data_IF_868613552645
#
_entry.id   IF_868613552645
#
_cell.length_a   1.000
_cell.length_b   1.000
_cell.length_c   1.000
_cell.angle_alpha   90.00
_cell.angle_beta   90.00
_cell.angle_gamma   90.00
#
_symmetry.space_group_name_H-M   'P 1'
#
loop_
_entity.id
_entity.type
_entity.pdbx_description
1 polymer ?
#
# COMPACT_ATOMS: atom_id res chain seq x y z
N UNK A 1 6.60 -17.04 -10.61
CA UNK A 1 5.43 -16.33 -11.10
C UNK A 1 5.29 -15.32 -10.41
N UNK A 2 5.41 -14.07 -10.31
CA UNK A 2 4.94 -12.94 -9.67
C UNK A 2 3.41 -12.25 -10.45
N UNK A 3 2.17 -11.87 -9.17
CA UNK A 3 0.80 -11.63 -9.63
C UNK A 3 0.93 -10.28 -8.93
N UNK A 4 0.84 -8.89 -9.98
CA UNK A 4 0.59 -7.56 -8.67
C UNK A 4 -1.11 -7.68 -8.72
N UNK A 5 -1.40 -6.64 -8.12
CA UNK A 5 -2.81 -6.39 -8.10
C UNK A 5 -3.11 -4.85 -8.31
N UNK A 6 -1.97 -4.00 -9.12
CA UNK A 6 -2.42 -2.77 -9.39
C UNK A 6 -1.11 -2.01 -10.20
N UNK A 7 -1.12 -1.02 -10.70
CA UNK A 7 0.24 -0.79 -11.29
C UNK A 7 0.97 -0.14 -10.92
N UNK A 8 0.87 0.06 -9.09
CA UNK A 8 1.36 1.25 -8.46
C UNK A 8 0.69 2.47 -8.49
N UNK A 9 1.12 3.84 -7.68
CA UNK A 9 0.45 4.83 -7.45
C UNK A 9 1.60 6.00 -7.41
N UNK A 10 0.90 7.09 -7.98
CA UNK A 10 1.93 8.30 -7.96
C UNK A 10 0.97 9.33 -6.69
N UNK A 11 1.64 9.58 -5.65
CA UNK A 11 1.32 11.09 -4.75
C UNK A 11 1.98 11.98 -5.50
N UNK A 12 0.88 12.88 -5.70
CA UNK A 12 1.11 14.34 -6.09
C UNK A 12 1.23 15.08 -4.92
N UNK A 13 2.05 16.19 -5.04
CA UNK A 13 1.86 17.39 -3.67
C UNK A 13 0.42 17.95 -3.74
N UNK A 14 0.12 18.09 -2.80
CA UNK A 14 -0.86 18.87 -2.37
C UNK A 14 -0.65 19.68 -0.87
N UNK A 15 -0.70 21.43 -1.12
CA UNK A 15 0.04 22.38 0.22
C UNK A 15 -1.98 22.07 1.07
N UNK A 16 -1.49 21.93 2.54
CA UNK A 16 -3.10 21.64 2.80
C UNK A 16 -3.04 22.95 3.45
N UNK A 17 -4.11 23.81 3.84
CA UNK A 17 -4.44 24.43 4.74
C UNK A 17 -5.56 24.32 5.80
N UNK A 18 -5.22 23.51 6.48
CA UNK A 18 -6.21 23.70 8.13
C UNK A 18 -6.46 24.79 8.69
N UNK A 19 -7.85 25.32 8.92
CA UNK A 19 -8.22 26.16 10.09
C UNK A 19 -9.32 25.30 10.99
N UNK A 20 -8.74 24.98 12.21
CA UNK A 20 -9.60 24.82 13.53
C UNK A 20 -10.02 26.21 14.22
N UNK A 21 -11.12 25.83 14.84
CA UNK A 21 -11.61 26.76 15.63
C UNK A 21 -12.43 26.05 16.62
N UNK A 22 -12.50 25.83 18.09
CA UNK A 22 -13.26 26.08 18.97
C UNK A 22 -13.52 26.98 19.88
N UNK A 23 -15.08 26.60 20.16
CA UNK A 23 -15.68 27.47 20.85
C UNK A 23 -16.51 26.94 22.13
N UNK A 24 -16.01 27.69 23.02
CA UNK A 24 -16.71 27.10 23.97
C UNK A 24 -17.25 27.91 25.07
N UNK A 25 -18.73 27.96 24.81
CA UNK A 25 -19.60 28.63 26.00
C UNK A 25 -20.40 27.65 27.16
N UNK A 26 -20.31 28.50 28.46
CA UNK A 26 -20.67 28.46 29.64
C UNK A 26 -21.81 29.46 30.69
N UNK A 27 -23.09 28.96 30.13
CA UNK A 27 -23.99 30.20 31.09
C UNK A 27 -24.05 30.48 32.43
N UNK A 28 -24.47 31.08 33.26
CA UNK A 28 -24.87 31.53 34.72
C UNK A 28 -25.77 30.04 35.11
N UNK A 29 -26.39 29.48 34.18
CA UNK A 29 -27.45 28.55 35.01
C UNK A 29 -26.87 26.90 34.36
N UNK A 30 -26.03 26.56 33.82
CA UNK A 30 -25.07 25.53 33.98
C UNK A 30 -24.87 24.60 32.72
N UNK A 31 -25.63 26.00 31.83
CA UNK A 31 -25.64 25.10 30.30
C UNK A 31 -24.09 25.42 29.65
N UNK A 32 -23.15 24.11 29.40
CA UNK A 32 -22.34 24.09 28.44
C UNK A 32 -22.31 23.78 27.00
N UNK A 33 -22.05 24.66 25.86
CA UNK A 33 -21.97 24.09 24.72
C UNK A 33 -20.15 24.67 24.16
N UNK A 34 -19.80 23.80 23.53
CA UNK A 34 -19.13 23.11 23.15
C UNK A 34 -19.31 23.18 21.03
N UNK A 35 -18.77 24.00 20.45
CA UNK A 35 -18.74 24.08 19.04
C UNK A 35 -17.44 23.78 18.36
N UNK A 36 -17.06 22.77 17.47
CA UNK A 36 -15.93 22.68 17.14
C UNK A 36 -15.90 23.19 15.61
N UNK A 37 -15.26 24.11 14.86
CA UNK A 37 -15.51 23.34 13.29
C UNK A 37 -13.68 23.48 12.95
N UNK A 38 -13.86 22.80 12.01
CA UNK A 38 -12.79 22.56 10.98
C UNK A 38 -12.86 22.74 9.76
N UNK A 39 -12.48 23.67 8.80
CA UNK A 39 -12.04 23.74 7.58
C UNK A 39 -11.13 23.43 7.23
N UNK A 40 -10.91 22.74 6.13
CA UNK A 40 -9.49 22.10 5.24
C UNK A 40 -9.94 22.54 3.82
N UNK A 41 -8.35 23.15 3.19
CA UNK A 41 -8.27 23.24 1.70
C UNK A 41 -7.23 22.89 1.48
N UNK A 42 -7.37 21.86 0.05
CA UNK A 42 -5.94 21.33 -0.48
C UNK A 42 -5.62 21.93 -2.01
N UNK A 43 -4.66 22.50 -2.34
CA UNK A 43 -4.27 22.73 -3.50
C UNK A 43 -3.25 22.15 -4.05
N UNK A 44 -2.99 21.57 -5.41
CA UNK A 44 -2.13 20.70 -5.79
C UNK A 44 -0.68 21.64 -6.80
N UNK A 45 0.20 21.15 -6.46
CA UNK A 45 0.94 22.03 -6.57
C UNK A 45 1.98 21.24 -8.30
N UNK A 46 2.05 22.29 -8.70
CA UNK A 46 2.55 22.50 -11.08
C UNK A 46 3.56 22.73 -10.50
N UNK A 47 4.31 21.51 -11.60
CA UNK A 47 5.60 21.90 -12.50
C UNK A 47 5.07 22.93 -13.98
N UNK A 48 5.77 23.62 -14.46
CA UNK A 48 5.70 24.42 -15.79
C UNK A 48 6.89 24.09 -16.36
N UNK A 49 6.99 23.59 -17.54
CA UNK A 49 7.71 23.87 -18.67
C UNK A 49 7.25 24.71 -19.61
N UNK A 50 8.29 25.19 -20.55
CA UNK A 50 7.85 26.02 -21.48
C UNK A 50 6.33 25.36 -22.64
N UNK A 51 6.12 24.62 -22.09
CA UNK A 51 4.76 24.05 -23.20
C UNK A 51 4.27 22.84 -22.77
N UNK A 52 4.62 22.72 -21.04
CA UNK A 52 3.94 21.51 -20.44
C UNK A 52 3.59 21.77 -19.18
N UNK A 53 2.09 21.66 -18.28
CA UNK A 53 2.00 21.83 -17.21
C UNK A 53 1.65 20.25 -16.34
N UNK A 54 2.32 19.80 -15.29
CA UNK A 54 2.69 18.63 -14.44
C UNK A 54 2.19 18.68 -13.69
N UNK A 55 1.18 17.97 -12.90
CA UNK A 55 1.36 18.20 -11.21
C UNK A 55 2.98 17.31 -10.38
N UNK A 56 3.64 17.83 -9.48
CA UNK A 56 4.80 17.52 -8.98
C UNK A 56 4.41 16.54 -7.91
N UNK A 57 4.70 15.12 -8.82
CA UNK A 57 4.67 13.88 -7.72
C UNK A 57 6.12 13.96 -6.64
N UNK A 58 5.56 13.53 -5.47
CA UNK A 58 6.32 13.85 -4.35
C UNK A 58 6.15 12.40 -3.98
N UNK A 59 6.15 11.34 -4.08
CA UNK A 59 5.88 9.77 -4.36
C UNK A 59 5.59 9.29 -4.95
N UNK A 60 6.54 8.05 -4.97
CA UNK A 60 5.77 6.84 -5.94
C UNK A 60 6.04 5.34 -5.02
N UNK A 61 4.67 4.95 -5.13
CA UNK A 61 4.65 4.14 -4.65
C UNK A 61 4.00 2.84 -5.36
N UNK A 62 5.49 2.02 -4.99
CA UNK A 62 4.78 0.25 -6.29
C UNK A 62 3.91 -0.25 -5.84
N UNK A 63 4.06 -1.18 -7.14
CA UNK A 63 2.40 -2.00 -7.53
C UNK A 63 2.78 -3.16 -5.65
N UNK A 64 1.51 -3.17 -5.28
CA UNK A 64 1.13 -4.56 -4.37
C UNK A 64 1.24 -5.93 -5.02
N UNK A 65 2.03 -6.50 -4.55
CA UNK A 65 1.86 -8.15 -5.28
C UNK A 65 0.77 -8.91 -4.59
N UNK A 66 0.46 -9.05 -5.56
CA UNK A 66 -1.46 -9.93 -5.75
C UNK A 66 -0.55 -11.43 -5.09
N UNK A 67 -0.08 -12.19 -5.48
CA UNK A 67 0.32 -13.43 -5.36
C UNK A 67 1.57 -14.13 -5.65
N UNK A 68 2.25 -14.64 -5.34
CA UNK A 68 3.60 -15.54 -5.87
C UNK A 68 3.64 -17.30 -5.96
N UNK A 69 3.93 -17.54 -7.23
CA UNK A 69 4.08 -19.34 -7.37
C UNK A 69 5.82 -19.58 -7.55
N UNK A 70 5.86 -20.71 -6.89
CA UNK A 70 7.20 -21.01 -6.63
C UNK A 70 7.35 -22.29 -7.19
N UNK A 71 8.17 -22.49 -7.98
CA UNK A 71 8.23 -23.81 -8.62
C UNK A 71 10.14 -24.31 -7.81
N UNK A 72 10.08 -25.15 -6.91
CA UNK A 72 10.90 -25.67 -6.70
C UNK A 72 11.01 -27.21 -6.57
N UNK A 73 12.14 -28.02 -6.53
CA UNK A 73 12.61 -29.60 -6.16
C UNK A 73 12.38 -29.69 -4.86
N UNK A 74 12.77 -28.96 -4.00
CA UNK A 74 11.95 -29.33 -2.52
C UNK A 74 10.33 -28.93 -2.27
N UNK A 75 9.47 -28.83 -3.30
CA UNK A 75 8.00 -28.49 -2.98
C UNK A 75 7.37 -29.62 -2.83
N UNK A 76 7.97 -30.86 -2.51
CA UNK A 76 7.17 -31.68 -1.74
C UNK A 76 7.90 -32.13 -0.30
N UNK A 77 8.46 -31.65 0.06
CA UNK A 77 8.83 -31.29 1.75
C UNK A 77 8.34 -30.39 2.02
N UNK A 78 7.38 -30.39 3.39
CA UNK A 78 6.79 -29.73 4.34
C UNK A 78 7.35 -28.70 4.83
N UNK A 79 9.05 -28.83 5.25
CA UNK A 79 9.77 -28.06 5.85
C UNK A 79 10.26 -26.85 4.99
N UNK A 80 10.94 -27.28 3.87
CA UNK A 80 10.98 -26.51 3.09
C UNK A 80 10.04 -25.55 2.58
N UNK A 81 8.51 -25.85 2.06
CA UNK A 81 7.80 -25.18 1.73
C UNK A 81 7.34 -24.45 2.83
N UNK A 82 7.48 -24.54 4.25
CA UNK A 82 7.59 -23.22 4.93
C UNK A 82 8.64 -22.60 5.11
N UNK A 83 9.89 -23.07 4.64
CA UNK A 83 11.03 -21.92 4.86
C UNK A 83 10.97 -20.74 4.06
N UNK A 84 10.46 -22.06 2.19
CA UNK A 84 10.30 -20.66 1.50
C UNK A 84 9.01 -20.09 1.54
N UNK A 85 8.30 -20.37 2.00
CA UNK A 85 6.71 -19.14 1.98
C UNK A 85 6.85 -18.13 3.12
N UNK A 86 7.70 -18.77 4.20
CA UNK A 86 8.29 -17.49 5.15
C UNK A 86 8.86 -16.77 4.81
N UNK A 87 9.72 -17.02 4.07
CA UNK A 87 11.07 -16.17 3.21
C UNK A 87 10.71 -15.35 2.01
N UNK A 88 9.73 -15.64 1.68
CA UNK A 88 8.86 -15.00 0.81
C UNK A 88 7.58 -14.20 1.37
N UNK A 89 6.85 -14.56 2.30
CA UNK A 89 5.94 -14.00 3.26
C UNK A 89 6.83 -12.11 3.82
N UNK A 90 8.14 -13.16 4.24
CA UNK A 90 9.28 -11.89 4.85
C UNK A 90 9.70 -10.61 3.67
N UNK A 91 9.98 -11.02 2.69
CA UNK A 91 10.57 -9.78 1.65
C UNK A 91 9.75 -9.10 0.81
N UNK A 92 8.27 -9.80 0.07
CA UNK A 92 7.61 -9.40 -0.31
C UNK A 92 6.33 -8.99 0.11
N UNK A 93 5.84 -8.89 2.02
CA UNK A 93 4.89 -8.70 2.41
C UNK A 93 3.62 -10.12 1.68
N UNK A 94 3.74 -10.62 1.26
CA UNK A 94 2.36 -11.08 0.56
C UNK A 94 1.78 -12.40 1.82
N UNK A 95 0.85 -12.17 2.06
CA UNK A 95 -0.02 -13.13 2.70
C UNK A 95 -0.07 -14.82 2.44
N UNK A 96 -0.01 -15.63 3.87
CA UNK A 96 0.50 -16.79 3.81
C UNK A 96 -0.38 -18.00 2.54
N UNK A 97 -2.02 -17.51 2.69
CA UNK A 97 -2.49 -18.52 1.50
C UNK A 97 -2.29 -17.70 0.12
N UNK A 98 -1.52 -16.37 0.08
CA UNK A 98 -1.56 -16.06 -1.95
C UNK A 98 -0.86 -16.45 -2.21
N UNK A 99 0.33 -17.52 -1.07
CA UNK A 99 1.67 -18.12 -1.74
C UNK A 99 1.52 -19.77 -2.50
N UNK A 100 1.99 -19.92 -3.60
CA UNK A 100 1.73 -21.61 -3.63
C UNK A 100 3.02 -21.76 -4.42
N UNK A 101 3.57 -23.24 -3.55
CA UNK A 101 5.12 -23.63 -3.78
C UNK A 101 4.48 -24.85 -4.85
N UNK A 102 5.32 -25.31 -5.37
CA UNK A 102 5.16 -26.78 -6.10
C UNK A 102 6.18 -27.18 -6.33
N UNK A 103 6.19 -28.74 -6.53
CA UNK A 103 7.37 -29.31 -6.52
C UNK A 103 7.45 -29.37 -8.07
N UNK A 104 8.85 -29.16 -8.51
CA UNK A 104 9.29 -29.49 -9.42
C UNK A 104 9.64 -30.99 -9.98
N UNK A 105 8.44 -31.15 -10.97
CA UNK A 105 8.89 -32.48 -11.89
C UNK A 105 9.93 -32.15 -13.24
N UNK A 106 10.97 -33.18 -12.27
CA UNK A 106 11.81 -33.26 -13.42
C UNK A 106 11.27 -34.35 -14.50
N UNK A 107 11.85 -33.99 -15.84
CA UNK A 107 11.45 -34.78 -17.16
C UNK A 107 11.98 -36.44 -16.90
N UNK A 108 13.02 -36.80 -16.11
CA UNK A 108 12.97 -38.34 -15.30
C UNK A 108 12.32 -38.95 -15.19
N UNK A 109 11.35 -38.54 -13.99
CA UNK A 109 10.22 -38.84 -13.53
C UNK A 109 9.04 -39.87 -14.04
N UNK A 110 9.23 -39.41 -14.76
CA UNK A 110 8.49 -39.75 -16.43
C UNK A 110 8.34 -40.92 -17.20
N UNK A 111 9.34 -41.97 -17.44
CA UNK A 111 9.84 -42.96 -17.82
C UNK A 111 9.69 -44.20 -17.02
#
# INVERSE_FOLDING_TARGET
MITVSDGGEQIVEKDKKTTSSSTGERDSGGGERSVTEQAGEDSTVYVETADEKYPYVQKETLPTVAGVVVVAEGGGNPAAVSEISESVQALLKVEPHRIRVVKMCSREESE
#
